data_IF_384308961497
#
_entry.id   IF_384308961497
#
_cell.length_a   1.000
_cell.length_b   1.000
_cell.length_c   1.000
_cell.angle_alpha   90.00
_cell.angle_beta   90.00
_cell.angle_gamma   90.00
#
_symmetry.space_group_name_H-M   'P 1'
#
loop_
_entity.id
_entity.type
_entity.pdbx_description
1 polymer ?
#
# COMPACT_ATOMS: atom_id res chain seq x y z
N UNK A 1 16.06 36.08 -50.20
CA UNK A 1 17.03 36.10 -49.18
C UNK A 1 16.47 34.46 -47.96
N UNK A 2 17.05 33.30 -48.32
CA UNK A 2 17.33 32.75 -47.52
C UNK A 2 17.94 32.24 -46.06
N UNK A 3 17.47 32.42 -45.02
CA UNK A 3 18.94 32.05 -43.55
C UNK A 3 19.19 30.86 -43.87
N UNK A 4 20.35 30.40 -43.89
CA UNK A 4 21.44 29.28 -43.62
C UNK A 4 21.70 30.00 -41.98
N UNK A 5 20.74 29.12 -40.97
CA UNK A 5 21.18 28.94 -39.92
C UNK A 5 20.28 28.02 -39.34
N UNK A 6 21.50 26.71 -39.91
CA UNK A 6 21.37 25.50 -39.83
C UNK A 6 23.28 24.31 -38.75
N UNK A 7 22.68 24.46 -37.39
CA UNK A 7 24.17 23.70 -37.18
C UNK A 7 24.60 22.61 -38.11
N UNK A 8 26.12 22.56 -38.16
CA UNK A 8 26.54 21.45 -38.91
C UNK A 8 26.45 19.81 -38.15
N UNK A 9 26.43 18.69 -38.51
CA UNK A 9 26.63 17.96 -37.68
C UNK A 9 27.46 17.90 -36.75
N UNK A 10 28.59 18.34 -36.98
CA UNK A 10 30.06 17.98 -36.00
C UNK A 10 29.53 19.14 -34.96
N UNK A 11 29.39 20.34 -34.97
CA UNK A 11 28.87 20.98 -34.38
C UNK A 11 27.50 20.80 -33.17
N UNK A 12 26.69 20.14 -33.44
CA UNK A 12 25.40 19.23 -32.61
C UNK A 12 26.25 18.43 -31.62
N UNK A 13 27.31 17.10 -32.88
CA UNK A 13 28.04 16.67 -31.85
C UNK A 13 28.69 16.74 -30.71
N UNK A 14 29.68 17.91 -31.31
CA UNK A 14 30.31 18.70 -29.90
C UNK A 14 29.75 19.28 -28.72
N UNK A 15 29.09 19.95 -29.28
CA UNK A 15 27.58 20.79 -28.06
C UNK A 15 27.49 19.69 -27.33
N UNK A 16 26.93 18.63 -27.76
CA UNK A 16 26.51 17.31 -27.15
C UNK A 16 27.32 16.51 -26.15
N UNK A 17 28.16 16.66 -26.63
CA UNK A 17 29.27 15.31 -25.86
C UNK A 17 29.82 16.66 -25.00
N UNK A 18 29.71 18.41 -25.16
CA UNK A 18 29.83 19.15 -23.80
C UNK A 18 29.16 19.03 -23.09
N UNK A 19 27.58 18.80 -23.35
CA UNK A 19 26.53 18.49 -22.30
C UNK A 19 27.05 17.31 -21.73
N UNK A 20 27.09 16.24 -22.27
CA UNK A 20 27.19 15.08 -21.40
C UNK A 20 28.59 15.15 -20.42
N UNK A 21 29.60 15.74 -20.90
CA UNK A 21 30.71 15.53 -19.61
C UNK A 21 30.15 16.83 -18.70
N UNK A 22 29.36 18.14 -18.73
CA UNK A 22 28.49 18.89 -17.73
C UNK A 22 27.88 17.59 -16.25
N UNK A 23 27.34 16.85 -17.19
CA UNK A 23 26.61 16.26 -16.51
C UNK A 23 27.06 14.59 -15.70
N UNK A 24 28.61 14.58 -15.89
CA UNK A 24 29.40 13.95 -15.24
C UNK A 24 30.09 14.40 -13.90
N UNK A 25 29.33 15.63 -13.83
CA UNK A 25 29.39 16.26 -12.12
C UNK A 25 28.98 15.27 -11.36
N UNK A 26 29.72 14.29 -10.16
CA UNK A 26 28.76 13.36 -9.63
C UNK A 26 27.59 14.39 -9.19
N UNK A 27 26.23 13.58 -9.05
CA UNK A 27 25.48 14.11 -8.40
C UNK A 27 25.67 14.36 -6.98
N UNK A 28 25.54 15.41 -6.53
CA UNK A 28 26.03 15.59 -4.97
C UNK A 28 25.03 14.02 -4.05
N UNK A 29 26.03 13.42 -3.55
CA UNK A 29 25.56 12.32 -2.84
C UNK A 29 23.82 12.43 -2.24
N UNK A 30 23.29 11.83 -2.61
CA UNK A 30 21.96 12.06 -2.07
C UNK A 30 22.00 11.75 -0.77
N UNK A 31 21.64 13.06 0.09
CA UNK A 31 22.27 12.57 1.65
C UNK A 31 21.65 11.61 2.19
N UNK A 32 22.44 10.59 2.42
CA UNK A 32 22.27 8.84 2.73
C UNK A 32 21.59 9.06 3.26
N UNK A 33 20.80 8.47 3.29
CA UNK A 33 18.90 8.61 3.10
C UNK A 33 19.05 7.33 4.47
N UNK A 34 18.81 7.73 5.94
CA UNK A 34 18.77 6.83 6.98
C UNK A 34 18.61 5.46 6.36
N UNK A 35 19.43 4.66 6.04
CA UNK A 35 19.04 3.11 5.57
C UNK A 35 18.24 2.45 6.69
N UNK A 36 17.09 2.77 6.70
CA UNK A 36 15.92 1.83 7.79
C UNK A 36 16.64 0.71 7.41
N UNK A 37 16.79 -0.21 8.06
CA UNK A 37 17.23 -1.75 8.17
C UNK A 37 15.55 -2.09 7.85
N UNK A 38 15.96 -3.21 6.41
CA UNK A 38 14.56 -3.65 6.25
C UNK A 38 13.97 -4.07 6.50
N UNK A 39 12.50 -4.07 6.42
CA UNK A 39 11.64 -5.18 8.08
C UNK A 39 12.01 -6.18 7.62
N UNK A 40 11.78 -6.91 8.95
CA UNK A 40 12.19 -8.27 9.17
C UNK A 40 10.93 -8.86 8.22
N UNK A 41 10.99 -9.74 7.81
CA UNK A 41 9.96 -10.93 7.41
C UNK A 41 9.35 -11.77 8.02
N UNK A 42 8.39 -12.33 8.06
CA UNK A 42 7.14 -13.09 8.86
C UNK A 42 6.43 -14.03 8.16
N UNK A 43 6.34 -15.48 9.09
CA UNK A 43 5.15 -16.12 8.40
C UNK A 43 3.83 -16.28 9.75
N UNK A 44 4.36 -15.74 10.35
CA UNK A 44 3.18 -16.33 11.41
C UNK A 44 2.09 -14.81 11.59
N UNK A 45 0.75 -15.71 11.27
CA UNK A 45 -0.28 -14.63 11.26
C UNK A 45 -0.27 -13.90 12.40
N UNK A 46 -0.38 -12.26 12.15
CA UNK A 46 -1.25 -11.42 13.21
C UNK A 46 -2.81 -11.35 13.57
N UNK A 47 -3.21 -12.01 14.56
CA UNK A 47 -4.44 -11.67 15.00
C UNK A 47 -4.75 -10.79 15.82
N UNK A 48 -6.31 -9.60 14.91
CA UNK A 48 -6.31 -8.93 15.99
C UNK A 48 -7.71 -8.46 15.08
N UNK A 49 -8.45 -8.04 16.30
CA UNK A 49 -10.00 -8.46 16.43
C UNK A 49 -10.84 -7.42 15.17
N UNK A 50 -11.52 -8.14 14.36
CA UNK A 50 -12.17 -7.20 13.83
C UNK A 50 -12.95 -5.94 14.10
N UNK A 51 -13.50 -4.97 13.72
CA UNK A 51 -14.31 -3.54 13.81
C UNK A 51 -15.31 -3.92 13.79
N UNK A 52 -15.61 -4.43 12.61
CA UNK A 52 -16.86 -4.29 11.95
C UNK A 52 -17.73 -5.59 11.59
N UNK A 53 -18.32 -6.62 12.69
CA UNK A 53 -19.15 -7.83 12.88
C UNK A 53 -20.26 -8.39 13.63
N UNK A 54 -21.32 -8.62 13.48
CA UNK A 54 -22.30 -9.08 14.23
C UNK A 54 -22.02 -10.37 14.90
N UNK A 55 -21.97 -10.60 15.87
CA UNK A 55 -22.25 -12.42 16.58
C UNK A 55 -23.72 -12.73 15.84
N UNK A 56 -23.48 -14.00 15.93
CA UNK A 56 -24.58 -15.23 15.72
C UNK A 56 -24.64 -16.14 16.56
N UNK A 57 -25.76 -17.00 16.76
CA UNK A 57 -25.64 -17.82 17.79
C UNK A 57 -25.12 -18.89 16.91
N UNK A 58 -24.89 -20.15 18.39
CA UNK A 58 -23.61 -21.29 17.66
C UNK A 58 -22.35 -20.33 17.04
N UNK A 59 -21.59 -19.35 17.56
CA UNK A 59 -20.25 -19.52 17.40
C UNK A 59 -20.40 -18.39 15.93
N UNK A 60 -21.48 -18.30 15.36
CA UNK A 60 -21.19 -17.82 13.65
C UNK A 60 -21.37 -16.37 13.87
N UNK A 61 -20.88 -15.68 12.81
CA UNK A 61 -20.47 -14.21 12.99
C UNK A 61 -21.10 -13.59 11.66
N UNK A 62 -21.70 -12.88 11.13
CA UNK A 62 -21.68 -11.60 10.09
C UNK A 62 -20.89 -10.61 9.84
N UNK A 63 -20.21 -10.61 8.91
CA UNK A 63 -19.11 -9.76 8.78
C UNK A 63 -19.81 -8.46 8.03
N UNK A 64 -19.71 -7.31 8.89
CA UNK A 64 -20.32 -5.97 8.34
C UNK A 64 -19.35 -4.81 7.62
N UNK A 65 -17.98 -5.69 7.24
CA UNK A 65 -17.50 -4.74 6.38
C UNK A 65 -17.64 -4.06 5.21
N UNK A 66 -17.87 -5.25 4.09
CA UNK A 66 -18.21 -5.29 2.73
C UNK A 66 -19.69 -5.63 2.68
N UNK A 67 -20.28 -5.39 1.31
CA UNK A 67 -21.88 -5.54 0.97
C UNK A 67 -22.05 -7.32 0.53
N UNK A 68 -20.83 -7.94 0.75
CA UNK A 68 -20.85 -9.49 0.64
C UNK A 68 -21.52 -9.79 1.95
N UNK A 69 -21.57 -9.41 3.06
CA UNK A 69 -21.95 -9.68 4.43
C UNK A 69 -21.86 -11.18 4.87
N UNK A 70 -20.60 -11.39 4.83
CA UNK A 70 -20.42 -13.53 4.65
C UNK A 70 -20.50 -13.53 6.36
N UNK A 71 -21.47 -14.52 6.45
CA UNK A 71 -21.23 -15.55 7.20
C UNK A 71 -20.86 -16.42 7.51
N UNK A 72 -20.06 -16.98 8.64
CA UNK A 72 -19.08 -17.06 8.94
C UNK A 72 -19.31 -18.32 10.13
N UNK A 73 -18.69 -19.59 9.63
CA UNK A 73 -18.96 -20.56 11.00
C UNK A 73 -17.59 -20.44 11.95
N UNK A 74 -17.67 -21.12 13.20
CA UNK A 74 -16.18 -21.44 13.74
C UNK A 74 -14.80 -21.74 12.57
N UNK A 75 -14.11 -21.39 13.18
CA UNK A 75 -12.97 -21.81 12.74
C UNK A 75 -12.89 -21.47 10.28
N UNK A 76 -14.15 -20.44 10.38
CA UNK A 76 -14.11 -20.39 8.76
C UNK A 76 -13.82 -19.20 8.53
N UNK A 77 -13.60 -18.73 7.10
CA UNK A 77 -12.89 -17.18 6.53
C UNK A 77 -13.96 -16.91 5.91
N UNK A 78 -14.01 -15.60 5.82
CA UNK A 78 -14.54 -14.47 4.90
C UNK A 78 -14.05 -14.92 3.44
N UNK A 79 -15.10 -14.67 2.31
CA UNK A 79 -14.51 -14.44 1.36
C UNK A 79 -13.02 -14.09 0.80
N UNK A 80 -13.03 -13.20 1.34
CA UNK A 80 -11.80 -12.03 1.09
C UNK A 80 -10.59 -13.31 1.70
N UNK A 81 -10.51 -14.13 2.40
CA UNK A 81 -9.30 -14.67 3.31
C UNK A 81 -8.59 -14.80 4.04
N UNK A 82 -8.89 -12.84 4.65
CA UNK A 82 -7.91 -12.37 5.58
C UNK A 82 -8.64 -12.23 6.68
N UNK A 83 -9.34 -12.98 6.98
CA UNK A 83 -10.31 -12.81 8.26
C UNK A 83 -10.75 -14.27 8.17
N UNK A 84 -11.29 -14.29 9.76
CA UNK A 84 -10.94 -15.93 10.63
C UNK A 84 -11.92 -15.44 11.48
N UNK A 85 -12.59 -16.54 11.60
CA UNK A 85 -13.80 -16.23 13.27
C UNK A 85 -13.16 -17.74 13.60
N UNK A 86 -13.06 -17.02 15.22
CA UNK A 86 -12.60 -18.52 16.20
C UNK A 86 -13.18 -18.54 17.46
N UNK A 87 -13.88 -18.83 17.51
CA UNK A 87 -14.76 -19.07 19.26
C UNK A 87 -15.97 -18.16 18.86
N UNK A 88 -16.39 -17.65 18.22
CA UNK A 88 -17.32 -16.56 17.75
C UNK A 88 -16.77 -14.86 18.19
N UNK A 89 -15.72 -15.10 17.84
CA UNK A 89 -14.71 -13.43 17.93
C UNK A 89 -14.22 -13.63 16.36
N UNK A 90 -14.24 -12.47 16.16
CA UNK A 90 -13.65 -12.59 14.20
C UNK A 90 -12.49 -11.63 14.30
N UNK A 91 -11.32 -12.21 13.69
CA UNK A 91 -9.91 -11.36 13.99
C UNK A 91 -9.66 -11.39 12.28
N UNK A 92 -8.65 -10.24 12.00
CA UNK A 92 -7.90 -10.00 10.67
C UNK A 92 -6.91 -10.69 11.02
N UNK A 93 -6.28 -11.37 10.26
CA UNK A 93 -5.17 -11.98 10.07
C UNK A 93 -3.65 -11.49 9.42
N UNK A 94 -4.01 -10.28 8.79
CA UNK A 94 -3.22 -9.52 7.88
C UNK A 94 -2.41 -8.03 8.53
N UNK A 95 -2.71 -7.75 9.74
CA UNK A 95 -2.74 -6.88 10.65
C UNK A 95 -0.68 -6.11 10.90
N UNK A 96 -0.57 -5.54 10.58
CA UNK A 96 0.88 -5.44 10.48
C UNK A 96 1.77 -6.32 9.85
N UNK A 97 1.42 -7.04 8.85
CA UNK A 97 1.56 -7.86 7.69
C UNK A 97 1.65 -7.43 6.20
N UNK A 98 2.00 -6.13 5.17
CA UNK A 98 2.23 -6.09 4.21
C UNK A 98 2.85 -7.09 3.80
N UNK A 99 2.77 -7.39 2.44
CA UNK A 99 3.15 -8.06 1.61
C UNK A 99 3.66 -7.29 0.92
N UNK A 100 3.97 -6.54 -0.05
CA UNK A 100 4.42 -5.23 -0.38
C UNK A 100 4.49 -3.95 -0.31
N UNK A 101 5.76 -3.35 -0.19
CA UNK A 101 5.81 -1.71 0.18
C UNK A 101 6.54 -0.83 -1.15
N UNK A 102 6.29 0.09 -1.17
CA UNK A 102 7.53 0.93 -2.27
C UNK A 102 7.37 2.41 -1.68
N UNK A 103 8.14 3.13 -2.73
CA UNK A 103 8.15 4.39 -2.59
C UNK A 103 8.24 5.48 -4.10
N UNK A 104 7.04 5.69 -4.53
CA UNK A 104 5.84 5.30 -5.69
C UNK A 104 5.61 7.21 -5.94
N UNK A 105 5.39 7.71 -7.22
CA UNK A 105 4.80 9.39 -7.31
C UNK A 105 3.39 9.20 -7.26
N UNK A 106 3.00 10.22 -6.46
CA UNK A 106 1.66 9.90 -6.48
C UNK A 106 0.75 10.20 -7.52
N UNK A 107 1.16 10.51 -8.69
CA UNK A 107 0.44 10.36 -10.19
C UNK A 107 0.28 9.04 -10.37
N UNK A 108 1.32 8.13 -10.06
CA UNK A 108 1.09 6.84 -10.43
C UNK A 108 -0.49 6.53 -9.85
N UNK A 109 -1.10 6.75 -9.04
CA UNK A 109 -2.24 6.65 -7.72
C UNK A 109 -3.41 7.81 -8.76
N UNK A 110 -4.82 7.32 -8.85
CA UNK A 110 -5.51 8.03 -9.51
C UNK A 110 -5.87 8.92 -8.98
N UNK A 111 -5.08 10.71 -8.83
CA UNK A 111 -5.52 11.65 -7.67
C UNK A 111 -4.88 12.49 -8.35
N UNK A 112 -5.26 13.10 -9.74
CA UNK A 112 -4.79 14.21 -10.30
C UNK A 112 -4.37 15.61 -9.76
N UNK A 113 -4.14 16.10 -8.72
CA UNK A 113 -4.27 17.32 -8.29
C UNK A 113 -4.14 16.95 -6.45
N UNK A 114 -3.32 16.04 -6.33
CA UNK A 114 -3.39 15.69 -4.39
C UNK A 114 -1.71 15.54 -4.62
N UNK A 115 -1.31 16.49 -3.92
CA UNK A 115 0.08 16.65 -4.16
C UNK A 115 1.17 16.51 -5.11
N UNK A 116 0.72 17.41 -6.32
CA UNK A 116 1.56 17.04 -7.04
C UNK A 116 3.54 16.92 -7.08
N UNK A 117 4.03 16.32 -7.73
CA UNK A 117 5.32 16.28 -7.66
C UNK A 117 5.98 15.53 -6.03
N UNK A 118 5.13 15.18 -5.71
CA UNK A 118 5.82 14.21 -4.52
C UNK A 118 5.23 12.58 -4.12
N UNK A 119 6.19 11.93 -3.21
CA UNK A 119 6.47 10.69 -3.19
C UNK A 119 5.10 10.12 -2.37
N UNK A 120 4.41 8.36 -2.24
CA UNK A 120 3.63 8.05 -1.83
C UNK A 120 4.82 6.64 -1.23
N UNK A 121 4.62 7.25 -0.15
CA UNK A 121 4.61 5.11 0.48
C UNK A 121 3.65 4.46 0.55
N UNK A 122 4.03 3.68 -0.13
CA UNK A 122 2.81 2.66 -1.19
C UNK A 122 2.83 1.15 0.23
N UNK A 123 1.35 1.06 0.20
CA UNK A 123 1.61 -0.81 1.16
C UNK A 123 0.13 -1.50 0.60
N UNK A 124 0.24 -3.08 0.26
CA UNK A 124 -0.57 -3.88 0.53
C UNK A 124 -0.45 -4.67 1.62
N UNK A 125 -1.52 -5.31 2.10
CA UNK A 125 -1.47 -6.66 2.42
C UNK A 125 -1.73 -7.91 0.92
N UNK A 126 -1.87 -9.05 1.19
CA UNK A 126 -2.75 -10.02 0.73
C UNK A 126 -4.30 -10.00 0.78
N UNK A 127 -4.91 -10.48 -0.22
CA UNK A 127 -5.93 -10.56 -0.34
C UNK A 127 -6.90 -9.57 -0.93
N UNK A 128 -8.41 -9.75 -1.48
CA UNK A 128 -9.46 -8.71 -1.84
C UNK A 128 -10.63 -8.99 -1.74
N UNK A 129 -12.04 -8.52 -1.86
CA UNK A 129 -13.04 -8.65 -1.76
C UNK A 129 -13.71 -8.76 -2.89
N UNK A 130 -12.90 -8.34 -4.24
CA UNK A 130 -13.25 -8.92 -5.61
C UNK A 130 -12.08 -8.75 -5.87
N UNK A 131 -12.23 -10.33 -7.43
CA UNK A 131 -11.36 -10.99 -7.99
C UNK A 131 -11.46 -10.67 -9.27
N UNK A 132 -11.37 -9.30 -9.82
CA UNK A 132 -11.05 -8.57 -11.12
C UNK A 132 -10.38 -9.68 -11.91
N UNK A 133 -11.09 -9.64 -13.10
CA UNK A 133 -10.65 -10.56 -14.04
C UNK A 133 -9.18 -10.12 -15.10
N UNK A 134 -9.02 -8.72 -14.77
CA UNK A 134 -7.86 -7.85 -14.95
C UNK A 134 -6.90 -7.25 -13.98
N UNK A 135 -7.18 -7.94 -13.42
CA UNK A 135 -6.31 -7.56 -11.76
C UNK A 135 -4.58 -7.81 -12.11
N UNK A 136 -4.09 -6.83 -12.31
CA UNK A 136 -2.39 -6.88 -12.35
C UNK A 136 -1.90 -7.29 -11.27
N UNK A 137 -1.77 -7.03 -9.79
CA UNK A 137 -1.68 -7.73 -8.51
C UNK A 137 -2.70 -8.62 -8.30
N UNK A 138 -2.96 -9.81 -9.21
CA UNK A 138 -3.51 -10.70 -9.05
C UNK A 138 -3.01 -11.87 -8.01
N UNK A 139 -1.27 -11.95 -7.72
CA UNK A 139 -0.58 -12.80 -7.34
C UNK A 139 -0.40 -12.52 -5.66
N UNK A 140 -1.02 -11.30 -5.16
CA UNK A 140 -1.14 -10.80 -3.84
C UNK A 140 -2.46 -10.74 -3.38
N UNK A 141 -3.41 -10.54 -4.28
CA UNK A 141 -4.89 -10.32 -4.07
C UNK A 141 -5.64 -11.21 -3.90
N UNK A 142 -5.42 -12.61 -4.69
CA UNK A 142 -5.98 -13.85 -4.85
C UNK A 142 -5.38 -14.92 -4.23
N UNK A 143 -4.67 -14.36 -3.06
CA UNK A 143 -3.64 -15.57 -2.06
C UNK A 143 -4.40 -15.16 -0.93
N UNK A 144 -3.85 -16.30 0.69
CA UNK A 144 -4.80 -16.27 1.34
C UNK A 144 -3.17 -16.07 1.91
N UNK A 145 -3.06 -15.62 3.21
CA UNK A 145 -2.05 -14.99 4.56
C UNK A 145 -1.02 -16.00 4.65
N UNK A 146 -1.07 -16.97 4.48
CA UNK A 146 -0.23 -18.54 5.03
C UNK A 146 0.27 -18.92 3.57
N UNK A 147 0.07 -18.69 2.18
CA UNK A 147 0.83 -18.67 0.97
C UNK A 147 2.17 -18.02 0.61
N UNK A 148 2.33 -16.61 1.47
CA UNK A 148 2.76 -15.62 1.41
C UNK A 148 3.81 -15.40 2.54
N UNK A 149 4.97 -14.85 2.14
CA UNK A 149 5.50 -14.20 3.21
C UNK A 149 5.20 -12.77 3.52
N UNK A 150 5.41 -12.39 4.67
CA UNK A 150 5.34 -10.55 4.79
C UNK A 150 6.41 -10.18 5.39
N UNK A 151 6.25 -8.65 5.63
CA UNK A 151 7.19 -8.02 6.47
C UNK A 151 6.60 -7.59 7.78
N UNK A 152 7.07 -7.60 8.42
CA UNK A 152 6.86 -7.40 10.12
C UNK A 152 6.61 -5.88 10.24
N UNK A 153 5.61 -5.20 9.77
CA UNK A 153 5.51 -3.51 9.96
C UNK A 153 4.27 -3.10 10.67
N UNK A 154 4.55 -2.88 11.55
CA UNK A 154 3.30 -1.87 12.61
C UNK A 154 3.02 -0.99 12.06
N UNK A 155 2.65 -0.28 12.41
CA UNK A 155 1.47 1.35 12.10
C UNK A 155 2.43 2.26 12.38
N UNK A 156 3.25 2.20 13.53
CA UNK A 156 3.94 3.31 13.74
C UNK A 156 5.56 3.13 12.99
N UNK A 157 5.94 1.87 12.39
CA UNK A 157 7.07 1.72 11.86
C UNK A 157 6.63 2.12 10.56
N UNK A 158 5.96 1.86 9.91
CA UNK A 158 5.02 2.30 8.58
C UNK A 158 4.57 3.91 8.72
N UNK A 159 4.77 4.63 9.79
CA UNK A 159 4.73 6.06 9.73
C UNK A 159 6.16 6.36 9.72
N UNK A 160 6.90 5.57 10.13
CA UNK A 160 8.05 6.47 10.38
C UNK A 160 8.46 5.99 8.51
N UNK A 161 8.87 4.99 8.11
CA UNK A 161 9.03 4.59 7.11
C UNK A 161 8.57 5.85 6.07
N UNK A 162 7.41 5.68 6.23
CA UNK A 162 6.84 7.20 5.41
C UNK A 162 7.98 8.65 5.48
N UNK A 163 7.78 8.54 6.78
CA UNK A 163 8.61 10.35 6.99
C UNK A 163 10.10 10.49 6.63
N UNK A 164 10.75 9.01 6.76
CA UNK A 164 12.20 8.97 6.70
C UNK A 164 12.53 8.61 4.98
N UNK A 165 11.73 8.23 4.24
CA UNK A 165 11.62 8.28 2.97
C UNK A 165 11.00 9.60 1.90
N UNK A 166 10.78 10.36 2.70
CA UNK A 166 10.44 12.06 2.04
C UNK A 166 9.09 11.44 1.69
N UNK A 167 7.88 10.84 2.07
CA UNK A 167 7.01 11.02 1.26
C UNK A 167 5.81 11.42 2.64
N UNK A 168 5.11 12.78 1.96
CA UNK A 168 4.15 13.12 2.57
C UNK A 168 2.74 12.22 2.85
N UNK A 169 2.55 11.10 2.30
CA UNK A 169 1.54 10.35 2.20
C UNK A 169 1.89 9.07 2.11
N UNK A 170 0.99 7.91 3.06
CA UNK A 170 1.06 6.90 3.06
C UNK A 170 -0.10 6.27 2.13
N UNK A 171 0.48 5.15 1.24
CA UNK A 171 -0.84 5.20 0.31
C UNK A 171 -1.08 3.37 0.73
N UNK A 172 -2.18 3.01 0.85
CA UNK A 172 -3.00 1.85 0.85
C UNK A 172 -3.56 1.71 -0.39
N UNK A 173 -2.79 0.31 -1.12
CA UNK A 173 -3.04 0.31 -2.71
C UNK A 173 -2.86 -1.22 -2.83
N UNK A 174 -2.30 -1.34 -4.41
CA UNK A 174 -2.32 -2.52 -5.15
C UNK A 174 -3.31 -3.50 -4.80
N UNK A 175 -3.76 -4.01 -3.54
CA UNK A 175 -4.55 -4.49 -2.95
C UNK A 175 -5.97 -4.25 -2.69
N UNK A 176 -6.82 -4.32 -1.96
CA UNK A 176 -8.23 -3.89 -1.68
C UNK A 176 -7.74 -3.33 0.09
N UNK A 177 -7.97 -2.31 -0.04
CA UNK A 177 -7.64 -1.53 1.66
C UNK A 177 -8.87 -1.73 2.47
N UNK A 178 -10.17 -1.99 2.23
CA UNK A 178 -11.24 -2.15 2.92
C UNK A 178 -11.07 -3.70 3.71
N UNK A 179 -10.48 -4.53 2.93
CA UNK A 179 -10.38 -5.70 3.79
C UNK A 179 -9.52 -5.70 4.82
N UNK A 180 -8.38 -4.97 5.08
CA UNK A 180 -7.23 -4.71 6.00
C UNK A 180 -7.70 -3.35 6.88
N UNK A 181 -8.80 -2.77 6.66
CA UNK A 181 -9.16 -1.39 7.65
C UNK A 181 -8.64 -1.47 8.86
N UNK A 182 -8.13 -2.23 10.07
CA UNK A 182 -7.91 -2.07 11.12
C UNK A 182 -6.01 -1.60 10.99
N UNK A 183 -5.75 -1.94 10.02
CA UNK A 183 -4.81 -2.11 9.62
C UNK A 183 -4.13 -0.59 9.21
N UNK A 184 -5.35 -0.15 7.87
CA UNK A 184 -5.09 1.07 7.40
C UNK A 184 -5.18 2.22 8.23
N UNK A 185 -6.61 2.08 9.33
CA UNK A 185 -6.67 2.97 10.13
C UNK A 185 -5.64 2.86 11.19
N UNK A 186 -5.00 2.00 11.93
CA UNK A 186 -4.01 2.48 12.98
C UNK A 186 -2.87 2.74 12.04
N UNK A 187 -2.45 2.61 10.73
CA UNK A 187 -1.20 3.06 10.08
C UNK A 187 -1.58 4.77 9.82
N UNK A 188 -2.77 5.06 9.58
CA UNK A 188 -3.43 6.32 9.56
C UNK A 188 -3.26 7.37 10.77
N UNK A 189 -3.56 7.14 11.69
CA UNK A 189 -3.41 7.52 13.23
C UNK A 189 -2.19 7.72 13.44
N UNK A 190 -1.22 6.75 13.19
CA UNK A 190 0.45 6.54 13.63
C UNK A 190 1.23 8.05 12.38
N UNK A 191 0.76 7.90 11.21
CA UNK A 191 0.67 8.59 10.03
C UNK A 191 0.73 10.50 10.67
N UNK A 192 -0.23 10.33 11.17
CA UNK A 192 -1.50 11.47 11.28
C UNK A 192 -0.26 12.15 12.45
N UNK A 193 -0.03 11.39 13.62
CA UNK A 193 1.13 12.06 14.44
C UNK A 193 2.60 12.49 14.25
N UNK A 194 2.96 11.79 12.93
CA UNK A 194 4.20 12.30 12.36
C UNK A 194 4.14 13.36 11.48
N UNK A 195 2.92 14.20 11.17
CA UNK A 195 2.62 15.06 9.83
C UNK A 195 2.02 14.56 8.23
N UNK A 196 2.32 12.82 8.49
CA UNK A 196 2.42 12.32 7.25
C UNK A 196 0.67 12.03 6.47
N UNK A 197 -0.04 12.30 5.67
CA UNK A 197 -1.22 11.79 4.88
C UNK A 197 -1.24 10.46 4.92
N UNK A 198 -2.85 10.39 4.84
CA UNK A 198 -3.07 8.90 4.14
C UNK A 198 -4.35 9.13 2.68
N UNK A 199 -4.23 8.31 1.88
CA UNK A 199 -4.60 8.18 0.76
C UNK A 199 -5.25 6.35 0.56
N UNK A 200 -6.08 5.94 0.10
CA UNK A 200 -6.92 4.55 0.08
C UNK A 200 -7.48 4.55 -1.51
N UNK A 201 -6.58 3.63 -2.26
CA UNK A 201 -7.05 3.18 -3.91
C UNK A 201 -7.83 2.26 -3.42
N UNK A 202 -8.90 2.23 -3.56
CA UNK A 202 -9.83 1.26 -3.02
C UNK A 202 -11.06 1.17 -4.22
N UNK A 203 -11.50 -0.01 -4.57
CA UNK A 203 -12.81 -0.75 -5.27
C UNK A 203 -14.65 -0.11 -4.84
N UNK A 204 -14.14 0.59 -3.65
CA UNK A 204 -15.18 1.36 -2.45
C UNK A 204 -16.46 0.58 -2.92
N UNK A 205 -15.84 -0.78 -2.43
CA UNK A 205 -16.65 -2.18 -2.06
C UNK A 205 -16.82 -2.24 -0.69
N UNK A 206 -17.55 -1.24 0.17
CA UNK A 206 -17.30 -1.32 1.40
C UNK A 206 -18.73 -0.52 2.42
N UNK A 207 -19.22 -0.83 3.36
CA UNK A 207 -20.34 -0.94 3.61
C UNK A 207 -20.35 0.65 4.13
N UNK A 208 -21.65 1.34 4.65
CA UNK A 208 -21.53 2.62 5.16
C UNK A 208 -21.01 2.83 6.59
N UNK A 209 -21.35 1.74 7.40
CA UNK A 209 -21.14 2.46 8.81
C UNK A 209 -19.27 1.78 9.11
N UNK A 210 -18.50 1.39 8.54
CA UNK A 210 -17.40 1.00 8.57
C UNK A 210 -16.40 2.69 7.66
N UNK A 211 -17.08 3.61 7.07
CA UNK A 211 -16.53 4.42 6.37
C UNK A 211 -16.29 5.81 6.82
#
# INVERSE_FOLDING_TARGET
MSAKNGWSRREFIQASCATCALAAVPAPALPAGLYLSPPRRVKDLHLVEARHYEKLPNRKIRCKLCPRECVIDDQERGYCGVRENRGGTYYTLVHSRPVTYHVDPIEKKPLFHFLPGTMAFSIATVGCNVECKFCQNWQISQVRPEQVEAFDMPPEMVAEYAKESGSPTIAYTYTEPVIFQEYVYDTAVAGKKKGVRSVMISNGFIQKDPM
#
